data_IF_293682318148
#
_entry.id   IF_293682318148
#
_cell.length_a   1.000
_cell.length_b   1.000
_cell.length_c   1.000
_cell.angle_alpha   90.00
_cell.angle_beta   90.00
_cell.angle_gamma   90.00
#
_symmetry.space_group_name_H-M   'P 1'
#
loop_
_entity.id
_entity.type
_entity.pdbx_description
1 polymer ?
#
# COMPACT_ATOMS: atom_id res chain seq x y z
N UNK A 1 5.45 -2.38 -17.35
CA UNK A 1 4.72 -2.11 -16.15
C UNK A 1 6.42 -1.83 -14.90
N UNK A 2 6.04 -0.64 -14.30
CA UNK A 2 7.10 -0.56 -13.23
C UNK A 2 6.63 -0.45 -11.85
N UNK A 3 7.12 -0.46 -10.53
CA UNK A 3 7.02 0.03 -9.43
C UNK A 3 7.12 1.95 -9.72
N UNK A 4 6.22 2.16 -9.03
CA UNK A 4 7.09 4.15 -8.98
C UNK A 4 7.11 4.54 -7.53
N UNK A 5 8.17 4.93 -7.57
CA UNK A 5 8.46 5.73 -5.87
C UNK A 5 8.01 7.09 -5.85
N UNK A 6 7.47 7.51 -4.93
CA UNK A 6 7.28 8.64 -4.32
C UNK A 6 7.99 8.95 -3.30
N UNK A 7 8.45 9.97 -2.81
CA UNK A 7 9.27 10.57 -1.36
C UNK A 7 8.18 11.93 -1.34
N UNK A 8 7.65 11.34 0.17
CA UNK A 8 6.87 12.17 0.67
C UNK A 8 8.12 12.87 1.94
N UNK A 9 7.84 14.22 1.57
CA UNK A 9 8.48 15.00 2.99
C UNK A 9 7.10 16.05 3.50
N UNK A 10 7.31 15.65 5.15
CA UNK A 10 6.44 16.45 6.03
C UNK A 10 7.79 17.22 6.55
N UNK A 11 7.29 18.22 6.81
CA UNK A 11 7.71 19.68 7.84
C UNK A 11 7.36 19.24 8.79
N UNK A 12 8.18 19.20 10.37
CA UNK A 12 7.23 19.18 11.41
C UNK A 12 8.29 19.86 12.31
N UNK A 13 7.61 20.32 13.82
CA UNK A 13 8.00 21.18 14.19
C UNK A 13 8.29 22.63 13.75
N UNK A 14 7.33 23.32 13.12
CA UNK A 14 7.85 24.57 12.38
C UNK A 14 9.12 24.88 11.34
N UNK A 15 9.40 23.61 10.60
CA UNK A 15 10.44 23.56 9.77
C UNK A 15 11.97 22.89 10.77
N UNK A 16 11.87 22.54 12.12
CA UNK A 16 13.22 21.91 12.54
C UNK A 16 13.46 20.89 11.77
N UNK A 17 12.12 20.10 11.74
CA UNK A 17 12.78 18.45 11.12
C UNK A 17 12.05 18.74 9.98
N UNK A 18 12.77 17.91 8.44
CA UNK A 18 12.13 17.37 8.10
C UNK A 18 11.80 15.75 7.21
N UNK A 19 11.15 14.51 8.00
CA UNK A 19 10.60 13.68 8.10
C UNK A 19 10.37 13.14 6.43
N UNK A 20 11.50 12.65 5.88
CA UNK A 20 10.98 11.98 4.38
C UNK A 20 10.98 9.75 4.77
N UNK A 21 9.54 9.82 4.14
CA UNK A 21 9.34 8.53 3.98
C UNK A 21 9.14 8.40 2.25
N UNK A 22 9.40 6.85 1.89
CA UNK A 22 9.11 6.98 0.09
C UNK A 22 8.20 5.71 0.25
N UNK A 23 7.28 6.10 -0.48
CA UNK A 23 6.14 5.21 -0.99
C UNK A 23 6.35 4.46 -2.41
N UNK A 24 6.03 3.58 -2.49
CA UNK A 24 5.81 2.74 -3.53
C UNK A 24 5.00 2.55 -4.05
N UNK A 25 4.57 2.53 -5.26
CA UNK A 25 2.95 2.18 -6.15
C UNK A 25 3.31 1.44 -7.17
N UNK A 26 2.34 0.15 -6.96
CA UNK A 26 2.16 -0.99 -8.39
C UNK A 26 0.99 -0.50 -8.87
N UNK A 27 1.13 0.03 -10.05
CA UNK A 27 -0.42 0.06 -10.82
C UNK A 27 -1.21 -1.40 -10.98
N UNK A 28 -2.31 -1.36 -10.75
CA UNK A 28 -2.84 -2.79 -10.96
C UNK A 28 -3.68 -2.41 -11.90
N UNK A 29 -3.61 -3.79 -13.64
CA UNK A 29 -3.61 -3.76 -14.81
C UNK A 29 -5.22 -3.50 -14.68
N UNK A 30 -5.98 -3.46 -15.82
CA UNK A 30 -7.18 -2.91 -15.55
C UNK A 30 -8.40 -4.47 -15.69
N UNK A 31 -7.62 -5.37 -15.99
CA UNK A 31 -8.50 -6.58 -15.93
C UNK A 31 -8.93 -6.95 -14.42
N UNK A 32 -8.19 -6.54 -13.60
CA UNK A 32 -8.08 -7.01 -12.18
C UNK A 32 -8.78 -6.03 -11.26
N UNK A 33 -9.21 -4.77 -12.01
CA UNK A 33 -9.94 -3.95 -11.43
C UNK A 33 -11.63 -3.96 -10.58
N UNK A 34 -12.00 -5.06 -11.03
CA UNK A 34 -13.42 -5.83 -11.17
C UNK A 34 -12.75 -6.43 -9.05
N UNK A 35 -11.80 -7.08 -9.03
CA UNK A 35 -11.39 -7.96 -8.25
C UNK A 35 -11.23 -6.65 -6.50
N UNK A 36 -10.23 -5.85 -7.32
CA UNK A 36 -10.03 -4.93 -6.22
C UNK A 36 -10.88 -3.57 -5.85
N UNK A 37 -11.88 -3.22 -6.48
CA UNK A 37 -12.89 -2.49 -6.56
C UNK A 37 -13.88 -2.97 -5.58
N UNK A 38 -13.64 -4.38 -4.47
CA UNK A 38 -14.56 -4.93 -3.78
C UNK A 38 -13.69 -4.73 -2.19
N UNK A 39 -12.60 -4.03 -2.45
CA UNK A 39 -11.49 -3.48 -1.38
C UNK A 39 -11.37 -1.94 -1.27
N UNK A 40 -11.73 -1.35 -1.92
CA UNK A 40 -11.56 -0.15 -1.33
C UNK A 40 -11.68 0.76 -0.59
N UNK A 41 -13.13 0.48 0.03
CA UNK A 41 -13.41 0.86 1.40
C UNK A 41 -13.07 0.03 2.68
N UNK A 42 -12.10 -1.25 2.32
CA UNK A 42 -11.70 -1.66 3.42
C UNK A 42 -10.45 -1.58 4.06
N UNK A 43 -10.62 -1.87 5.66
CA UNK A 43 -9.11 -1.79 5.93
C UNK A 43 -7.88 -2.80 5.07
N UNK A 44 -6.97 -2.93 4.62
CA UNK A 44 -6.62 -3.68 4.14
C UNK A 44 -5.32 -3.95 4.93
N UNK A 45 -4.45 -5.05 4.91
CA UNK A 45 -3.25 -5.90 5.89
C UNK A 45 -2.47 -6.28 4.52
N UNK A 46 -1.12 -5.69 4.65
CA UNK A 46 -0.36 -6.18 3.71
C UNK A 46 0.56 -6.83 4.13
N UNK A 47 1.06 -7.89 3.48
CA UNK A 47 3.01 -8.64 3.33
C UNK A 47 3.29 -8.40 2.19
N UNK A 48 4.18 -8.67 2.39
CA UNK A 48 5.50 -8.53 1.11
C UNK A 48 6.72 -9.70 1.80
N UNK A 49 6.51 -10.56 0.75
CA UNK A 49 7.15 -11.88 0.98
C UNK A 49 8.66 -11.90 -0.47
N UNK A 50 9.37 -12.09 -0.18
CA UNK A 50 10.62 -12.26 -1.54
C UNK A 50 9.96 -13.69 -2.13
N UNK A 51 10.19 -14.13 -3.46
CA UNK A 51 9.91 -15.35 -3.80
C UNK A 51 10.96 -15.23 -5.54
N UNK A 52 11.56 -16.21 -5.42
CA UNK A 52 12.60 -16.10 -6.43
C UNK A 52 13.22 -14.69 -7.44
N UNK A 53 13.30 -14.41 -8.50
CA UNK A 53 14.32 -12.94 -8.70
C UNK A 53 12.82 -11.61 -8.36
N UNK A 54 11.56 -12.09 -7.66
CA UNK A 54 10.82 -11.08 -7.75
C UNK A 54 10.04 -11.01 -6.27
N UNK A 55 9.14 -10.83 -5.70
CA UNK A 55 8.26 -10.74 -4.47
C UNK A 55 6.63 -10.83 -4.68
N UNK A 56 5.94 -10.70 -3.52
CA UNK A 56 4.65 -11.23 -3.56
C UNK A 56 4.20 -10.02 -3.00
N UNK A 57 3.34 -9.72 -3.53
CA UNK A 57 2.52 -8.51 -2.49
C UNK A 57 0.96 -9.04 -2.13
N UNK A 58 0.63 -9.43 -0.72
CA UNK A 58 -0.64 -10.83 -0.42
C UNK A 58 -1.45 -9.05 0.28
N UNK A 59 -2.37 -9.17 -0.56
CA UNK A 59 -3.40 -7.85 0.19
C UNK A 59 -4.56 -8.74 0.80
N UNK A 60 -5.40 -8.33 1.98
CA UNK A 60 -5.99 -8.82 2.76
C UNK A 60 -6.83 -8.11 3.56
N UNK A 61 -7.87 -7.78 3.74
CA UNK A 61 -9.40 -7.33 4.30
C UNK A 61 -9.26 -8.12 5.61
N UNK A 62 -9.14 -6.76 6.56
CA UNK A 62 -9.12 -6.74 7.87
C UNK A 62 -10.45 -7.00 7.94
N UNK A 63 -10.87 -8.28 8.95
CA UNK A 63 -12.22 -8.30 8.95
C UNK A 63 -12.81 -7.09 9.84
N UNK A 64 -13.81 -6.96 10.36
CA UNK A 64 -14.36 -6.14 11.14
C UNK A 64 -14.45 -7.15 12.50
N UNK A 65 -13.70 -6.74 13.12
CA UNK A 65 -14.15 -7.21 14.77
C UNK A 65 -15.88 -7.15 14.71
N UNK A 66 -16.46 -8.40 15.19
CA UNK A 66 -18.07 -8.22 15.41
C UNK A 66 -18.03 -7.55 17.06
N UNK A 67 -18.70 -6.74 17.02
CA UNK A 67 -18.72 -5.95 18.53
C UNK A 67 -19.66 -7.21 19.17
N UNK A 68 -19.63 -7.27 20.28
CA UNK A 68 -20.45 -8.22 20.87
C UNK A 68 -21.94 -7.48 21.09
#
# INVERSE_FOLDING_TARGET
MKIYRRVSKKSYLHGKRVYSYERFYVPVPKRFHNIIKAFLSRELKVKVEPEGEGFIVRVQAVPRPKQP
#
